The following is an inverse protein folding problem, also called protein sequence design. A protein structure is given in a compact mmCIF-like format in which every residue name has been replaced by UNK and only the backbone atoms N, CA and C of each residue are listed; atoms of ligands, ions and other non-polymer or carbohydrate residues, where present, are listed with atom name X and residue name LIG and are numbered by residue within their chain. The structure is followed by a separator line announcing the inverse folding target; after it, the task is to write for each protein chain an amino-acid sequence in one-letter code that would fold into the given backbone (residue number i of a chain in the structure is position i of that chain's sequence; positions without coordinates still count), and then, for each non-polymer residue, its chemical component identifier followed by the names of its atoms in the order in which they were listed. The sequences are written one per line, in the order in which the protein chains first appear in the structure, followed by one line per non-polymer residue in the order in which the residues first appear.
data_IF_180744998902
#
_entry.id   IF_180744998902
#
_cell.length_a   1.000
_cell.length_b   1.000
_cell.length_c   1.000
_cell.angle_alpha   90.00
_cell.angle_beta   90.00
_cell.angle_gamma   90.00
#
_symmetry.space_group_name_H-M   'P 1'
#
loop_
_entity.id
_entity.type
_entity.pdbx_description
1 polymer ?
#
# COMPACT_ATOMS: atom_id res chain seq x y z
N UNK A 1 7.20 4.77 33.21
CA UNK A 1 5.99 4.33 32.17
C UNK A 1 6.42 4.39 30.62
N UNK A 2 7.05 3.76 29.53
CA UNK A 2 7.81 4.43 28.54
C UNK A 2 6.61 4.94 27.71
N UNK A 3 6.60 6.46 27.50
CA UNK A 3 5.94 6.80 25.66
C UNK A 3 6.26 5.92 25.01
N UNK A 4 4.84 5.11 24.33
CA UNK A 4 5.07 4.61 23.25
C UNK A 4 5.01 5.43 21.56
N UNK A 5 6.16 5.18 20.86
CA UNK A 5 5.92 5.54 19.61
C UNK A 5 5.46 3.98 19.00
N UNK A 6 4.16 4.37 18.10
CA UNK A 6 3.63 3.51 17.11
C UNK A 6 4.01 3.58 15.79
N UNK A 7 4.82 2.96 14.97
CA UNK A 7 5.11 3.38 13.43
C UNK A 7 4.32 2.31 12.63
N UNK A 8 3.51 3.06 11.96
CA UNK A 8 2.37 1.76 10.70
C UNK A 8 2.84 2.33 9.33
N UNK A 9 3.65 1.44 8.84
CA UNK A 9 3.80 1.39 6.86
C UNK A 9 2.70 0.96 6.22
N UNK A 10 1.87 0.90 5.34
CA UNK A 10 0.85 0.57 4.35
C UNK A 10 1.10 1.33 3.19
N UNK A 11 1.63 0.20 1.77
CA UNK A 11 1.75 0.50 0.57
C UNK A 11 0.40 0.65 -0.12
N UNK A 12 -0.09 1.43 -0.59
CA UNK A 12 -1.06 1.24 -1.50
C UNK A 12 -0.94 1.70 -2.77
N UNK A 13 -1.18 0.34 -3.61
CA UNK A 13 -1.26 0.17 -5.34
C UNK A 13 -2.71 -0.19 -5.97
N UNK A 14 -2.84 1.20 -6.83
CA UNK A 14 -3.78 1.42 -7.52
C UNK A 14 -3.67 0.63 -9.10
N UNK A 15 -4.77 -0.10 -9.30
CA UNK A 15 -4.60 -0.22 -11.36
C UNK A 15 -5.40 0.10 -11.72
N UNK A 16 -5.66 0.22 -12.85
CA UNK A 16 -6.80 0.27 -13.61
C UNK A 16 -6.73 -1.35 -14.95
N UNK A 17 -8.20 -1.68 -14.16
CA UNK A 17 -8.05 -3.03 -15.23
C UNK A 17 -9.00 -2.29 -16.70
N UNK A 18 -9.46 -3.57 -17.57
CA UNK A 18 -9.67 -3.24 -19.04
C UNK A 18 -10.82 -2.61 -19.39
N UNK A 19 -11.68 -2.35 -18.07
CA UNK A 19 -13.30 -2.13 -18.62
C UNK A 19 -12.89 -0.61 -17.63
N UNK A 20 -11.72 0.39 -17.65
CA UNK A 20 -11.22 1.73 -16.99
C UNK A 20 -11.72 1.63 -15.25
N UNK A 21 -12.04 0.63 -14.85
CA UNK A 21 -12.24 0.78 -13.36
C UNK A 21 -11.42 0.69 -12.67
N UNK A 22 -11.19 1.20 -11.16
CA UNK A 22 -9.86 1.31 -10.56
C UNK A 22 -9.95 -0.01 -9.37
N UNK A 23 -8.62 -0.69 -8.81
CA UNK A 23 -8.40 -1.85 -8.24
C UNK A 23 -7.74 -1.26 -7.29
N UNK A 24 -7.45 -1.69 -6.08
CA UNK A 24 -6.72 -0.88 -5.25
C UNK A 24 -5.90 -1.65 -4.11
N UNK A 25 -5.29 -2.30 -4.52
CA UNK A 25 -4.42 -3.50 -3.01
C UNK A 25 -3.96 -1.91 -2.02
N UNK A 26 -4.19 -3.16 -0.92
CA UNK A 26 -3.58 -2.16 0.26
C UNK A 26 -2.39 -3.26 0.97
N UNK A 27 -1.54 -3.28 1.00
CA UNK A 27 -0.16 -3.73 1.48
C UNK A 27 0.11 -3.16 3.04
N UNK A 28 0.13 -4.02 4.38
CA UNK A 28 0.17 -3.78 5.65
C UNK A 28 1.79 -4.16 5.82
N UNK A 29 2.51 -3.64 6.43
CA UNK A 29 3.98 -3.61 6.67
C UNK A 29 5.02 -3.62 5.34
N UNK A 30 4.97 -2.37 4.44
CA UNK A 30 5.83 -2.88 3.38
C UNK A 30 6.94 -3.12 3.57
N UNK A 31 8.23 -3.88 2.69
CA UNK A 31 9.61 -3.98 2.97
C UNK A 31 9.89 -2.21 3.34
N UNK A 32 11.09 -2.49 4.21
CA UNK A 32 11.75 -1.11 4.67
C UNK A 32 12.27 -0.49 3.36
N UNK A 33 12.81 -1.10 2.75
CA UNK A 33 13.69 -0.75 1.17
C UNK A 33 13.00 -0.70 -0.12
N UNK A 34 11.29 -0.47 -0.07
CA UNK A 34 10.43 -0.40 -1.34
C UNK A 34 10.64 0.82 -2.12
N UNK A 35 11.34 1.05 -3.18
CA UNK A 35 11.47 2.31 -3.79
C UNK A 35 10.52 2.09 -4.80
N UNK A 36 9.86 3.43 -4.97
CA UNK A 36 8.85 3.80 -6.35
C UNK A 36 9.01 3.14 -7.48
N UNK A 37 10.62 3.04 -7.89
CA UNK A 37 10.64 2.06 -9.04
C UNK A 37 10.58 0.25 -8.68
N UNK A 38 11.01 -0.20 -7.90
CA UNK A 38 10.64 -1.94 -7.13
C UNK A 38 9.31 -1.86 -7.26
N UNK A 39 8.44 -1.03 -6.93
CA UNK A 39 7.08 -0.88 -7.05
C UNK A 39 6.35 -1.50 -8.11
N UNK A 40 6.89 -0.25 -8.94
CA UNK A 40 6.56 -0.17 -10.36
C UNK A 40 6.50 -1.21 -11.36
N UNK A 41 8.31 -1.64 -11.06
CA UNK A 41 8.48 -3.04 -11.48
C UNK A 41 7.87 -4.40 -11.24
N UNK A 42 7.29 -4.61 -10.45
CA UNK A 42 6.54 -5.73 -9.18
C UNK A 42 4.90 -5.44 -9.84
N UNK A 43 4.23 -4.42 -9.87
CA UNK A 43 2.94 -3.78 -10.25
C UNK A 43 2.89 -4.25 -11.85
N UNK A 44 3.83 -4.06 -13.09
CA UNK A 44 4.10 -4.12 -14.43
C UNK A 44 4.50 -5.77 -14.46
N UNK A 45 5.24 -6.91 -13.16
CA UNK A 45 5.12 -8.17 -13.54
C UNK A 45 3.85 -8.53 -13.09
N UNK A 46 3.05 -8.22 -12.12
CA UNK A 46 1.66 -8.31 -12.01
C UNK A 46 0.58 -8.21 -13.03
N UNK A 47 0.54 -7.12 -14.12
CA UNK A 47 0.09 -6.97 -15.24
C UNK A 47 0.39 -7.77 -16.27
N UNK A 48 1.83 -7.76 -16.84
CA UNK A 48 2.24 -8.43 -17.70
C UNK A 48 2.04 -10.49 -17.42
N UNK A 49 2.17 -11.05 -15.65
CA UNK A 49 1.91 -12.06 -15.63
C UNK A 49 0.34 -12.57 -15.39
N UNK A 50 -0.54 -11.03 -15.63
CA UNK A 50 -2.24 -11.31 -15.50
C UNK A 50 -2.76 -11.95 -14.08
N UNK A 51 -2.14 -11.82 -13.94
CA UNK A 51 -2.47 -12.55 -12.26
C UNK A 51 -3.45 -12.24 -11.17
N UNK A 52 -3.90 -11.49 -10.99
CA UNK A 52 -5.56 -10.96 -10.89
C UNK A 52 -6.41 -10.45 -12.11
N UNK A 53 -7.57 -11.21 -11.82
CA UNK A 53 -8.51 -11.36 -12.21
C UNK A 53 -9.20 -10.28 -11.34
N UNK A 54 -10.31 -9.19 -12.09
CA UNK A 54 -11.11 -8.21 -11.15
C UNK A 54 -12.22 -8.18 -11.70
N UNK A 55 -13.41 -8.07 -10.72
CA UNK A 55 -15.06 -7.85 -11.69
C UNK A 55 -14.89 -7.09 -12.88
N UNK A 56 -14.32 -6.24 -13.68
CA UNK A 56 -13.94 -5.51 -14.81
C UNK A 56 -12.77 -6.14 -15.38
N UNK A 57 -12.45 -7.43 -15.36
CA UNK A 57 -11.68 -7.64 -16.29
C UNK A 57 -9.88 -7.87 -15.55
N UNK A 58 -9.30 -7.75 -16.48
CA UNK A 58 -7.26 -8.08 -16.36
C UNK A 58 -6.97 -6.78 -16.13
N UNK A 59 -5.72 -6.92 -15.01
CA UNK A 59 -5.20 -5.15 -14.89
C UNK A 59 -4.33 -5.09 -16.26
N UNK A 60 -4.44 -3.51 -16.79
CA UNK A 60 -4.06 -3.08 -17.92
C UNK A 60 -2.93 -2.37 -17.96
N UNK A 61 -3.23 -1.24 -16.65
CA UNK A 61 -2.54 -0.12 -16.53
C UNK A 61 -1.86 -0.28 -14.73
N UNK A 62 -0.78 0.81 -13.98
CA UNK A 62 -0.49 1.04 -13.45
C UNK A 62 -1.22 2.38 -13.17
N UNK A 63 -2.41 2.70 -12.04
CA UNK A 63 -2.82 3.88 -11.82
C UNK A 63 -2.13 5.08 -10.75
N UNK A 64 -2.10 4.31 -9.91
CA UNK A 64 -1.54 5.32 -8.16
C UNK A 64 -0.31 4.33 -7.49
N UNK A 65 0.42 4.75 -7.01
CA UNK A 65 1.08 4.52 -6.09
C UNK A 65 1.75 5.58 -4.77
N UNK A 66 1.02 4.86 -3.88
CA UNK A 66 1.22 5.86 -2.94
C UNK A 66 1.71 4.73 -1.32
N UNK A 67 2.89 5.07 -0.95
CA UNK A 67 3.19 4.40 0.81
C UNK A 67 2.58 5.67 1.77
N UNK A 68 2.07 5.25 2.82
CA UNK A 68 1.44 5.78 3.83
C UNK A 68 2.03 5.50 4.95
N UNK A 69 2.68 6.68 5.77
CA UNK A 69 3.31 6.52 6.80
C UNK A 69 2.27 6.93 7.58
N UNK A 70 2.06 6.37 9.05
CA UNK A 70 1.30 6.76 10.03
C UNK A 70 2.15 6.49 11.23
N UNK A 71 2.88 7.88 11.90
CA UNK A 71 3.39 7.91 12.77
C UNK A 71 3.02 8.52 14.40
N UNK A 72 2.09 7.61 15.28
CA UNK A 72 1.73 8.06 16.73
C UNK A 72 2.42 8.13 17.28
N UNK A 73 2.69 9.03 17.78
CA UNK A 73 3.20 10.15 19.32
C UNK A 73 2.20 10.31 20.03
N UNK A 74 2.28 9.23 21.28
CA UNK A 74 1.61 9.50 22.65
C UNK A 74 1.88 10.65 23.04
N UNK A 75 1.31 11.82 23.79
CA UNK A 75 1.93 12.54 24.13
C UNK A 75 1.13 12.82 25.56
N UNK A 76 0.26 12.43 26.52
CA UNK A 76 -0.28 12.50 27.24
C UNK A 76 -1.10 10.89 27.77
N UNK A 77 -0.41 10.37 28.59
CA UNK A 77 -0.55 8.90 29.29
C UNK A 77 -1.57 9.68 30.69
N UNK A 78 -3.12 9.06 31.07
CA UNK A 78 -3.81 10.04 32.25
C UNK A 78 -3.41 8.76 32.82
N UNK A 79 -2.50 9.00 34.01
CA UNK A 79 -1.99 8.02 34.97
C UNK A 79 -3.15 7.19 35.82
N UNK A 80 -3.54 6.29 35.76
CA UNK A 80 -4.74 5.54 36.04
C UNK A 80 -3.92 5.24 37.92
N UNK A 81 -5.23 5.99 38.81
CA UNK A 81 -4.74 6.54 40.04
C UNK A 81 -4.98 4.70 41.16
#
# INVERSE_FOLDING_TARGET
MAVGTLSRKVLRMTFANALGASVSFNLNNPLPALTAATVQGYMNLVISKNLFTSAGGDLVAIKDISIVDTTTQDLFDVPVV
#
